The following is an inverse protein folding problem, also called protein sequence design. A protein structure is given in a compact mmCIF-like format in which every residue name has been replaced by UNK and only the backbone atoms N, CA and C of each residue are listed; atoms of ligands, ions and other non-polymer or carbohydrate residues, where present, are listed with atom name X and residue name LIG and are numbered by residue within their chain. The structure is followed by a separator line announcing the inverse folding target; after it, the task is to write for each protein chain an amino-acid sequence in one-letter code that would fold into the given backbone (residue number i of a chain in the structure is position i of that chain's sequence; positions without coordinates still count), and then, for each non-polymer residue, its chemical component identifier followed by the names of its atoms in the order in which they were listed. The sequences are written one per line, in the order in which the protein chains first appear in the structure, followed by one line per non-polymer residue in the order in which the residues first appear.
data_IF_441532604764
#
_entry.id   IF_441532604764
#
_cell.length_a   1.000
_cell.length_b   1.000
_cell.length_c   1.000
_cell.angle_alpha   90.00
_cell.angle_beta   90.00
_cell.angle_gamma   90.00
#
_symmetry.space_group_name_H-M   'P 1'
#
loop_
_entity.id
_entity.type
_entity.pdbx_description
1 polymer ?
#
# COMPACT_ATOMS: atom_id res chain seq x y z
N UNK A 1 -14.00 -21.63 1.39
CA UNK A 1 -13.88 -20.93 2.50
C UNK A 1 -13.49 -19.42 2.25
N UNK A 2 -13.92 -18.11 2.38
CA UNK A 2 -13.34 -16.90 1.79
C UNK A 2 -12.10 -16.85 2.96
N UNK A 3 -10.98 -16.97 2.22
CA UNK A 3 -9.32 -16.64 3.30
C UNK A 3 -9.78 -14.89 3.48
N UNK A 4 -9.21 -14.26 4.49
CA UNK A 4 -8.76 -13.13 4.43
C UNK A 4 -7.74 -12.50 3.73
N UNK A 5 -7.37 -11.42 3.45
CA UNK A 5 -6.79 -11.01 2.59
C UNK A 5 -5.47 -10.52 3.38
N UNK A 6 -4.10 -10.64 2.95
CA UNK A 6 -2.97 -10.16 3.28
C UNK A 6 -2.88 -8.34 3.34
N UNK A 7 -2.63 -8.01 4.77
CA UNK A 7 -2.54 -7.06 4.91
C UNK A 7 -1.09 -6.55 5.29
N UNK A 8 -0.35 -5.65 4.35
CA UNK A 8 0.82 -4.86 5.08
C UNK A 8 0.80 -3.37 5.17
N UNK A 9 1.12 -2.71 5.82
CA UNK A 9 1.37 -1.55 6.23
C UNK A 9 3.40 -1.12 5.57
N UNK A 10 3.21 -0.05 5.18
CA UNK A 10 4.29 0.89 4.42
C UNK A 10 4.93 1.45 5.42
N UNK A 11 5.76 0.97 5.81
CA UNK A 11 6.77 1.71 7.19
C UNK A 11 6.83 3.10 7.47
N UNK A 12 7.30 4.16 6.16
CA UNK A 12 7.76 5.15 5.77
C UNK A 12 6.79 5.92 5.26
N UNK A 13 6.72 7.46 5.48
CA UNK A 13 5.32 7.93 5.04
C UNK A 13 5.16 8.03 3.55
N UNK A 14 4.41 8.03 3.48
CA UNK A 14 4.07 8.76 1.86
C UNK A 14 3.54 10.11 1.57
N UNK A 15 4.17 10.53 0.58
CA UNK A 15 3.27 11.53 -0.32
C UNK A 15 1.96 11.07 -0.75
N UNK A 16 0.41 11.40 0.06
CA UNK A 16 -0.51 10.76 -1.02
C UNK A 16 -0.96 11.81 -2.08
N UNK A 17 -0.25 12.48 -3.17
CA UNK A 17 -0.56 13.40 -4.04
C UNK A 17 0.08 12.51 -5.21
N UNK A 18 1.02 10.82 -5.06
CA UNK A 18 1.27 10.26 -6.00
C UNK A 18 0.15 9.11 -6.61
N UNK A 19 -1.14 9.34 -6.17
CA UNK A 19 -2.29 8.77 -6.36
C UNK A 19 -1.77 7.19 -6.82
N UNK A 20 -2.40 6.35 -7.48
CA UNK A 20 -2.52 5.09 -7.55
C UNK A 20 -1.24 4.68 -8.05
N UNK A 21 -1.12 5.24 -8.74
CA UNK A 21 0.28 4.88 -9.87
C UNK A 21 1.64 4.96 -8.99
N UNK A 22 1.90 6.07 -8.26
CA UNK A 22 3.02 5.96 -7.78
C UNK A 22 3.34 5.73 -6.11
N UNK A 23 1.64 5.00 -5.90
CA UNK A 23 1.67 3.94 -4.94
C UNK A 23 1.92 2.58 -5.35
N UNK A 24 1.74 1.95 -6.61
CA UNK A 24 1.85 1.03 -7.12
C UNK A 24 3.41 0.84 -7.25
N UNK A 25 3.88 2.30 -7.78
CA UNK A 25 5.79 1.84 -8.04
C UNK A 25 6.41 1.38 -6.57
N UNK A 26 5.96 2.42 -5.59
CA UNK A 26 6.34 2.19 -4.30
C UNK A 26 6.96 0.75 -4.11
N UNK A 27 5.51 -0.14 -3.66
CA UNK A 27 5.82 -1.34 -3.79
C UNK A 27 6.34 -2.22 -4.52
N UNK A 28 6.29 -2.11 -6.24
CA UNK A 28 7.16 -3.01 -6.98
C UNK A 28 8.44 -2.34 -7.28
N UNK A 29 8.94 -1.31 -6.66
CA UNK A 29 10.33 -0.81 -6.48
C UNK A 29 11.10 -1.03 -5.10
N UNK A 30 10.19 -1.14 -3.84
CA UNK A 30 11.04 -0.83 -2.66
C UNK A 30 10.61 -2.36 -2.10
N UNK A 31 9.77 -3.50 -3.02
CA UNK A 31 9.61 -4.46 -1.60
C UNK A 31 9.31 -5.64 -3.22
N UNK A 32 9.25 -6.74 -2.72
CA UNK A 32 9.50 -7.95 -3.45
C UNK A 32 7.95 -8.30 -3.26
N UNK A 33 7.08 -7.66 -2.76
CA UNK A 33 5.42 -8.19 -2.76
C UNK A 33 4.71 -8.01 -3.95
N UNK A 34 3.82 -8.83 -4.62
CA UNK A 34 3.01 -8.82 -5.84
C UNK A 34 1.45 -8.10 -5.63
N UNK A 35 1.65 -6.99 -6.18
CA UNK A 35 0.50 -6.18 -5.55
C UNK A 35 -1.37 -6.96 -6.16
N UNK A 36 -0.89 -8.02 -7.50
CA UNK A 36 -1.86 -8.32 -7.98
C UNK A 36 -2.15 -9.78 -6.91
N UNK A 37 -2.29 -9.92 -5.80
CA UNK A 37 -2.62 -11.37 -4.49
C UNK A 37 -3.97 -11.03 -4.00
N UNK A 38 -4.56 -9.49 -4.38
CA UNK A 38 -5.75 -9.16 -3.30
C UNK A 38 -5.45 -8.66 -2.21
N UNK A 39 -4.02 -8.59 -2.69
CA UNK A 39 -3.48 -8.46 -0.80
C UNK A 39 -3.82 -6.32 -0.54
N UNK A 40 -4.09 -6.16 0.72
CA UNK A 40 -4.14 -4.39 0.98
C UNK A 40 -2.84 -3.84 1.43
N UNK A 41 -2.54 -2.85 0.71
CA UNK A 41 -1.60 -2.30 1.06
C UNK A 41 -1.74 -0.80 1.66
N UNK A 42 -1.19 -1.15 2.78
CA UNK A 42 -1.56 0.32 3.98
C UNK A 42 -0.53 1.44 3.91
N UNK A 43 -0.64 3.20 3.78
CA UNK A 43 0.42 3.97 4.10
C UNK A 43 -0.39 5.24 4.94
N UNK A 44 0.70 5.61 5.29
CA UNK A 44 0.67 6.34 6.35
C UNK A 44 1.02 7.87 5.89
N UNK A 45 -0.06 8.72 5.60
CA UNK A 45 1.27 10.58 5.63
C UNK A 45 2.08 11.11 6.76
N UNK A 46 2.64 11.73 6.76
CA UNK A 46 4.06 12.18 7.88
C UNK A 46 3.35 12.45 9.04
N UNK A 47 2.06 12.85 9.46
CA UNK A 47 1.61 13.42 10.13
C UNK A 47 0.69 11.61 10.72
N UNK A 48 0.95 10.47 10.28
CA UNK A 48 0.03 9.54 10.42
C UNK A 48 -1.35 9.39 11.20
N UNK A 49 -1.96 10.34 10.71
CA UNK A 49 -3.21 10.70 11.45
C UNK A 49 -3.96 9.90 9.73
N UNK A 50 -3.45 10.01 8.21
CA UNK A 50 -4.40 8.91 8.03
C UNK A 50 -3.92 8.29 6.76
N UNK A 51 -4.60 6.93 6.55
CA UNK A 51 -4.10 6.04 5.50
C UNK A 51 -4.91 5.87 4.91
N UNK A 52 -3.97 5.85 3.69
CA UNK A 52 -4.39 5.57 2.51
C UNK A 52 -4.16 3.72 1.80
N UNK A 53 -5.14 2.98 1.53
CA UNK A 53 -5.32 1.71 1.18
C UNK A 53 -5.03 1.67 -0.58
N UNK A 54 -3.85 0.92 -1.09
CA UNK A 54 -4.26 0.20 -2.71
C UNK A 54 -4.45 -1.15 -2.33
N UNK A 55 -5.31 -1.12 -3.71
CA UNK A 55 -5.99 -3.01 -3.53
C UNK A 55 -6.95 -3.05 -4.93
N UNK A 56 -6.55 -4.56 -5.70
CA UNK A 56 -7.31 -4.59 -6.58
C UNK A 56 -7.88 -5.85 -7.24
#
# INVERSE_FOLDING_TARGET
MLSAPNIYLYREFVDFRKSINGLAAIIESETDLPLGTGALFLFTNKQRDKVKVLYW
#
